data_IF_380731042234
#
_entry.id   IF_380731042234
#
_cell.length_a   1.000
_cell.length_b   1.000
_cell.length_c   1.000
_cell.angle_alpha   90.00
_cell.angle_beta   90.00
_cell.angle_gamma   90.00
#
_symmetry.space_group_name_H-M   'P 1'
#
loop_
_entity.id
_entity.type
_entity.pdbx_description
1 polymer ?
#
# COMPACT_ATOMS: atom_id res chain seq x y z
N UNK A 1 -9.62 14.25 -0.74
CA UNK A 1 -10.48 12.81 -1.43
C UNK A 1 -10.03 12.58 -2.39
N UNK A 2 -9.65 11.39 -3.78
CA UNK A 2 -9.24 10.87 -4.99
C UNK A 2 -10.55 10.06 -4.81
N UNK A 3 -10.98 10.11 -6.24
CA UNK A 3 -11.77 9.09 -7.08
C UNK A 3 -11.53 8.59 -8.62
N UNK A 4 -11.54 7.50 -8.48
CA UNK A 4 -11.18 6.95 -9.52
C UNK A 4 -12.30 6.32 -10.44
N UNK A 5 -13.16 6.81 -11.17
CA UNK A 5 -14.64 6.20 -11.80
C UNK A 5 -14.29 5.73 -13.58
N UNK A 6 -14.46 4.46 -13.14
CA UNK A 6 -14.87 3.71 -14.39
C UNK A 6 -13.34 3.67 -15.31
N UNK A 7 -12.51 4.15 -14.51
CA UNK A 7 -11.09 4.48 -15.12
C UNK A 7 -10.55 3.65 -16.42
N UNK A 8 -10.19 3.51 -17.61
CA UNK A 8 -9.62 2.78 -18.62
C UNK A 8 -8.39 3.37 -19.05
N UNK A 9 -7.43 3.01 -19.34
CA UNK A 9 -5.89 3.25 -20.55
C UNK A 9 -5.89 2.42 -21.06
N UNK A 10 -5.59 2.90 -22.46
CA UNK A 10 -4.74 1.92 -23.64
C UNK A 10 -3.58 2.48 -24.11
N UNK A 11 -3.24 1.29 -24.68
CA UNK A 11 -1.90 2.14 -25.53
C UNK A 11 -1.80 1.07 -26.85
N UNK A 12 -2.63 1.72 -27.79
CA UNK A 12 -2.93 1.23 -29.31
C UNK A 12 -4.15 0.30 -28.60
N UNK A 13 -3.67 -1.00 -29.21
CA UNK A 13 -4.69 -1.99 -29.11
C UNK A 13 -3.80 -2.52 -27.66
N UNK A 14 -3.42 -2.48 -26.70
CA UNK A 14 -3.16 -2.88 -25.73
C UNK A 14 -3.56 -2.55 -24.13
N UNK A 15 -4.83 -2.43 -23.66
CA UNK A 15 -5.52 -2.50 -22.02
C UNK A 15 -4.48 -2.59 -21.41
N UNK A 16 -4.05 -1.63 -20.50
CA UNK A 16 -3.26 -1.56 -19.49
C UNK A 16 -3.99 -1.43 -18.37
N UNK A 17 -5.18 -0.89 -18.12
CA UNK A 17 -6.16 -1.04 -17.14
C UNK A 17 -7.36 -0.57 -17.84
N UNK A 18 -8.55 -1.57 -16.71
CA UNK A 18 -9.88 -1.37 -17.67
C UNK A 18 -10.84 -1.48 -16.20
N UNK A 19 -11.66 -0.61 -16.83
CA UNK A 19 -13.09 -0.24 -15.72
C UNK A 19 -12.51 0.43 -13.86
N UNK A 20 -11.66 0.96 -13.80
CA UNK A 20 -11.28 1.05 -12.31
C UNK A 20 -12.22 1.44 -11.94
N UNK A 21 -12.45 1.00 -10.65
CA UNK A 21 -13.39 2.00 -9.53
C UNK A 21 -12.80 1.47 -8.23
N UNK A 22 -12.51 3.18 -7.32
CA UNK A 22 -12.19 2.92 -5.92
C UNK A 22 -11.92 4.34 -5.62
N UNK A 23 -12.19 4.83 -4.67
CA UNK A 23 -11.97 5.63 -3.74
C UNK A 23 -10.65 5.84 -2.55
N UNK A 24 -10.22 7.15 -2.36
CA UNK A 24 -9.27 7.24 -1.41
C UNK A 24 -9.62 8.46 -0.36
N UNK A 25 -10.16 7.85 0.40
CA UNK A 25 -10.34 9.06 1.70
C UNK A 25 -9.18 9.88 1.65
N UNK A 26 -10.01 11.17 2.77
CA UNK A 26 -8.71 12.07 3.41
C UNK A 26 -8.25 11.55 4.40
N UNK A 27 -6.85 11.77 4.62
CA UNK A 27 -6.36 11.35 5.61
C UNK A 27 -6.02 9.43 5.71
N UNK A 28 -6.42 8.92 4.57
CA UNK A 28 -6.15 8.07 4.54
C UNK A 28 -5.03 7.11 3.54
N UNK A 29 -4.23 6.12 3.91
CA UNK A 29 -3.62 5.56 3.14
C UNK A 29 -3.75 4.13 2.44
N UNK A 30 -4.08 4.30 1.15
CA UNK A 30 -4.42 3.94 0.11
C UNK A 30 -3.29 2.18 -0.20
N UNK A 31 -3.15 1.24 -0.37
CA UNK A 31 -2.43 0.23 -0.38
C UNK A 31 -2.86 -0.59 -1.82
N UNK A 32 -2.07 0.17 -3.56
CA UNK A 32 -2.17 -0.73 -4.18
C UNK A 32 -1.54 -1.83 -4.46
N UNK A 33 -2.01 -2.83 -4.45
CA UNK A 33 -1.25 -4.27 -4.86
C UNK A 33 -1.36 -5.09 -6.09
N UNK A 34 -0.21 -5.53 -6.71
CA UNK A 34 -0.56 -6.36 -7.77
C UNK A 34 1.01 -6.58 -8.69
N UNK A 35 1.21 -7.61 -9.10
CA UNK A 35 2.64 -7.90 -9.94
C UNK A 35 2.90 -6.99 -10.65
N UNK A 36 3.74 -7.14 -11.26
CA UNK A 36 4.91 -6.69 -12.12
C UNK A 36 3.72 -6.44 -13.53
N UNK A 37 3.76 -5.22 -14.16
CA UNK A 37 3.26 -5.66 -15.32
C UNK A 37 1.31 -5.04 -15.05
N UNK A 38 0.80 -5.46 -13.96
CA UNK A 38 0.08 -5.47 -13.79
C UNK A 38 -1.07 -4.22 -13.94
N UNK A 39 -0.45 -2.92 -14.28
CA UNK A 39 -1.06 -1.31 -14.18
C UNK A 39 -1.20 -0.81 -13.15
N UNK A 40 -0.39 -0.94 -12.05
CA UNK A 40 -0.20 -0.20 -10.91
C UNK A 40 0.40 1.25 -11.63
N UNK A 41 1.30 1.42 -12.14
CA UNK A 41 2.30 2.43 -12.53
C UNK A 41 1.49 3.32 -13.97
N UNK A 42 0.93 2.63 -14.31
CA UNK A 42 -0.40 3.24 -15.74
C UNK A 42 -1.44 3.82 -14.75
N UNK A 43 -1.93 3.62 -13.78
CA UNK A 43 -2.92 3.44 -13.13
C UNK A 43 -2.91 5.30 -12.15
N UNK A 44 -1.16 5.01 -11.60
CA UNK A 44 -0.48 6.47 -10.60
C UNK A 44 -0.40 7.34 -12.10
N UNK A 45 0.02 6.97 -12.92
CA UNK A 45 0.23 8.14 -14.00
C UNK A 45 -0.69 8.50 -14.42
N UNK A 46 -2.04 8.00 -14.56
CA UNK A 46 -3.08 8.33 -15.26
C UNK A 46 -4.27 9.19 -14.14
N UNK A 47 -3.76 9.06 -12.46
CA UNK A 47 -4.28 9.56 -11.48
C UNK A 47 -3.21 10.91 -11.46
N UNK A 48 -2.36 11.01 -11.62
CA UNK A 48 -1.45 12.13 -11.96
C UNK A 48 -1.36 12.79 -13.21
N UNK A 49 -2.51 13.04 -13.74
CA UNK A 49 -2.95 13.63 -14.97
C UNK A 49 -1.35 13.43 -16.44
N UNK A 50 -0.73 12.86 -16.17
CA UNK A 50 0.59 12.39 -17.18
C UNK A 50 -0.17 11.36 -17.93
N UNK A 51 -0.77 10.79 -17.69
CA UNK A 51 -1.66 9.99 -18.94
C UNK A 51 -3.25 10.01 -19.13
N UNK A 52 -3.62 10.51 -20.17
CA UNK A 52 -5.38 10.84 -20.34
C UNK A 52 -6.02 9.10 -20.55
N UNK A 53 -6.95 9.81 -19.67
CA UNK A 53 -7.66 8.14 -19.80
C UNK A 53 -8.64 8.01 -20.49
N UNK A 54 -8.55 6.89 -21.26
CA UNK A 54 -8.99 6.58 -22.84
C UNK A 54 -10.77 6.41 -22.38
N UNK A 55 -11.51 6.18 -20.93
CA UNK A 55 -12.59 5.82 -20.76
C UNK A 55 -12.72 6.42 -18.97
N UNK A 56 -13.78 7.04 -18.75
CA UNK A 56 -14.13 7.35 -17.40
C UNK A 56 -13.20 8.52 -16.52
N UNK A 57 -13.37 8.80 -15.83
CA UNK A 57 -12.21 10.04 -15.03
C UNK A 57 -11.96 9.43 -13.79
N UNK A 58 -11.22 10.57 -13.16
CA UNK A 58 -10.30 10.75 -11.92
C UNK A 58 -10.64 12.50 -11.59
N UNK A 59 -11.24 12.17 -10.54
CA UNK A 59 -11.17 13.33 -9.69
C UNK A 59 -11.06 13.64 -8.27
N UNK A 60 -10.08 14.71 -7.76
CA UNK A 60 -9.47 15.07 -6.26
C UNK A 60 -10.20 16.15 -6.36
N UNK A 61 -10.92 15.97 -5.13
CA UNK A 61 -11.79 17.24 -4.53
C UNK A 61 -12.84 17.47 -5.35
N UNK A 62 -13.42 16.54 -5.84
CA UNK A 62 -14.24 16.47 -6.54
C UNK A 62 -14.45 17.20 -8.31
N UNK A 63 -12.53 17.67 -8.15
CA UNK A 63 -12.32 18.25 -9.49
C UNK A 63 -11.33 17.56 -10.44
N UNK A 64 -11.60 17.49 -11.57
CA UNK A 64 -11.04 16.47 -12.95
C UNK A 64 -9.45 16.77 -12.39
N UNK A 65 -8.67 15.82 -12.67
CA UNK A 65 -7.18 15.44 -12.14
C UNK A 65 -6.35 15.95 -13.71
N UNK A 66 -7.62 15.17 -14.88
CA UNK A 66 -6.56 15.34 -15.96
C UNK A 66 -6.52 16.75 -16.40
N UNK A 67 -5.55 17.44 -17.00
CA UNK A 67 -5.01 19.34 -17.68
C UNK A 67 -5.57 19.92 -16.24
N UNK A 68 -5.25 19.52 -15.62
CA UNK A 68 -5.57 20.69 -14.22
C UNK A 68 -4.62 21.19 -13.27
N UNK A 69 -3.99 22.20 -14.02
CA UNK A 69 -2.24 22.72 -13.64
C UNK A 69 -2.68 23.15 -12.06
N UNK A 70 -3.80 23.83 -11.60
CA UNK A 70 -4.03 23.84 -10.22
C UNK A 70 -4.15 22.78 -9.31
N UNK A 71 -4.37 21.58 -9.58
CA UNK A 71 -4.33 20.36 -8.53
C UNK A 71 -3.34 20.14 -8.80
N UNK A 72 -2.96 19.74 -9.99
CA UNK A 72 -1.24 19.34 -10.00
C UNK A 72 -0.22 19.92 -9.01
N UNK A 73 -0.65 21.42 -8.73
CA UNK A 73 0.90 22.28 -7.59
C UNK A 73 0.43 21.37 -5.97
N UNK A 74 -0.98 20.74 -5.85
CA UNK A 74 -1.33 20.40 -4.69
C UNK A 74 -0.85 18.16 -4.45
N UNK A 75 -0.61 17.99 -5.48
CA UNK A 75 -0.26 16.36 -5.94
C UNK A 75 1.82 16.42 -5.88
N UNK A 76 1.84 15.52 -5.69
CA UNK A 76 3.57 14.94 -5.61
C UNK A 76 3.27 13.21 -5.59
N UNK A 77 4.00 12.91 -6.80
CA UNK A 77 4.36 11.61 -7.17
C UNK A 77 5.73 11.43 -7.47
N UNK A 78 5.98 10.14 -6.59
CA UNK A 78 7.41 9.41 -6.44
C UNK A 78 7.74 8.04 -6.96
N UNK A 79 7.94 8.42 -8.71
CA UNK A 79 8.48 7.35 -9.46
C UNK A 79 8.88 6.24 -8.81
N UNK A 80 8.79 5.06 -9.78
CA UNK A 80 9.36 3.60 -9.08
C UNK A 80 11.04 3.72 -10.08
N UNK A 81 11.18 4.43 -11.25
CA UNK A 81 12.51 4.54 -11.79
C UNK A 81 12.52 6.81 -11.48
N UNK A 82 13.84 7.09 -10.55
CA UNK A 82 13.92 8.43 -10.19
C UNK A 82 14.72 9.28 -10.82
N UNK A 83 14.28 10.11 -11.65
CA UNK A 83 15.33 10.59 -12.61
C UNK A 83 15.76 11.80 -11.77
N UNK A 84 17.21 12.24 -11.44
CA UNK A 84 17.48 13.64 -11.43
C UNK A 84 18.36 14.41 -12.11
N UNK A 85 18.26 15.73 -12.83
CA UNK A 85 18.93 16.63 -13.87
C UNK A 85 20.81 16.20 -13.54
N UNK A 86 21.86 16.04 -14.21
CA UNK A 86 22.91 16.02 -14.43
C UNK A 86 23.48 17.36 -13.11
N UNK A 87 23.84 16.95 -12.93
CA UNK A 87 24.74 18.26 -11.44
C UNK A 87 23.98 18.42 -10.49
N UNK A 88 22.47 18.06 -10.41
CA UNK A 88 21.15 18.47 -9.34
C UNK A 88 22.10 17.93 -8.03
N UNK A 89 21.85 19.56 -6.96
CA UNK A 89 22.06 18.86 -5.48
C UNK A 89 20.55 18.91 -5.08
N UNK A 90 19.90 18.29 -3.91
CA UNK A 90 18.60 19.10 -3.20
C UNK A 90 18.22 20.18 -2.59
N UNK A 91 19.41 21.33 -2.44
CA UNK A 91 19.18 23.04 -2.68
C UNK A 91 18.84 23.55 -3.99
N UNK A 92 19.04 22.87 -4.99
CA UNK A 92 18.59 23.27 -6.65
C UNK A 92 17.28 23.08 -6.99
N UNK A 93 16.92 21.68 -6.38
CA UNK A 93 15.85 20.96 -6.71
C UNK A 93 14.39 21.34 -5.58
N UNK A 94 15.20 22.05 -4.46
CA UNK A 94 13.85 22.37 -3.88
C UNK A 94 14.03 24.18 -4.32
N UNK A 95 14.78 24.59 -4.83
CA UNK A 95 14.41 26.33 -5.77
C UNK A 95 13.42 25.82 -6.94
N UNK A 96 14.40 24.55 -7.45
CA UNK A 96 12.98 24.24 -8.30
C UNK A 96 11.93 23.60 -8.63
N UNK A 97 11.68 23.42 -7.31
CA UNK A 97 9.81 22.68 -6.92
C UNK A 97 9.36 24.24 -6.08
N UNK A 98 9.55 24.89 -5.74
CA UNK A 98 9.55 26.41 -5.16
C UNK A 98 9.05 26.84 -6.50
N UNK A 99 9.45 26.80 -7.79
CA UNK A 99 8.80 27.71 -8.18
C UNK A 99 7.77 27.08 -9.18
N UNK A 100 7.55 25.42 -9.09
CA UNK A 100 5.80 25.19 -9.45
C UNK A 100 4.50 24.80 -8.50
N UNK A 101 5.13 24.49 -6.93
CA UNK A 101 4.69 24.68 -5.67
C UNK A 101 4.73 25.51 -4.81
N UNK A 102 3.70 26.38 -4.71
CA UNK A 102 3.71 27.55 -3.97
C UNK A 102 3.90 27.23 -2.78
N UNK A 103 3.44 26.51 -1.98
CA UNK A 103 3.02 26.23 -0.48
C UNK A 103 4.85 25.19 -0.40
N UNK A 104 5.87 25.51 -1.38
CA UNK A 104 6.61 24.92 -0.36
C UNK A 104 7.64 25.54 0.73
N UNK A 105 7.49 24.90 1.46
CA UNK A 105 8.33 24.71 2.83
C UNK A 105 9.85 24.39 3.06
N UNK A 106 10.75 25.70 2.87
CA UNK A 106 11.77 25.47 2.86
C UNK A 106 12.65 24.94 4.52
N UNK A 107 11.88 25.30 5.58
CA UNK A 107 11.55 24.90 6.90
C UNK A 107 11.88 23.24 7.03
N UNK A 108 10.52 22.66 6.05
CA UNK A 108 10.26 21.49 6.62
C UNK A 108 11.40 20.71 5.34
N UNK A 109 12.09 21.14 4.58
CA UNK A 109 13.08 20.59 3.24
C UNK A 109 14.25 20.51 4.49
N UNK A 110 14.64 21.71 5.47
CA UNK A 110 15.97 21.63 5.98
C UNK A 110 15.90 20.76 7.31
N UNK A 111 14.44 20.47 7.74
CA UNK A 111 14.76 19.82 9.12
C UNK A 111 14.00 18.28 8.12
N UNK A 112 13.50 17.82 7.53
CA UNK A 112 13.39 16.63 6.81
C UNK A 112 14.70 16.17 6.29
N UNK A 113 15.75 16.92 5.49
CA UNK A 113 17.09 16.22 5.35
C UNK A 113 17.93 16.07 6.30
N UNK A 114 17.78 16.96 7.52
CA UNK A 114 18.68 16.37 8.67
C UNK A 114 18.22 14.77 9.38
N UNK A 115 16.52 15.03 9.39
CA UNK A 115 16.60 13.99 10.41
C UNK A 115 17.07 12.57 9.31
N UNK A 116 16.93 13.02 7.83
CA UNK A 116 17.45 11.45 6.83
C UNK A 116 18.84 11.39 6.82
N UNK A 117 19.67 12.26 7.24
CA UNK A 117 20.68 12.29 6.65
C UNK A 117 21.67 12.71 5.48
N UNK A 118 20.88 13.61 4.94
CA UNK A 118 21.50 13.70 3.40
C UNK A 118 21.84 15.23 3.72
N UNK A 119 23.42 15.22 2.68
CA UNK A 119 23.83 16.43 2.97
C UNK A 119 22.98 16.92 0.92
N UNK A 120 22.43 18.22 1.36
CA UNK A 120 21.82 19.00 0.79
C UNK A 120 22.71 19.56 -0.48
N UNK A 121 24.04 19.82 -0.34
CA UNK A 121 25.03 20.69 -1.59
C UNK A 121 25.58 19.09 -2.26
N UNK A 122 25.53 17.78 -1.76
CA UNK A 122 25.82 17.07 -2.50
C UNK A 122 25.22 16.45 -3.77
N UNK A 123 25.63 15.86 -5.21
CA UNK A 123 24.95 15.44 -6.23
C UNK A 123 23.94 14.42 -5.84
N UNK A 124 22.99 14.70 -6.06
CA UNK A 124 21.83 13.80 -6.06
C UNK A 124 22.32 12.39 -6.41
N UNK A 125 22.89 12.52 -7.54
CA UNK A 125 23.25 11.76 -9.21
C UNK A 125 24.75 10.64 -8.16
N UNK A 126 24.74 10.80 -6.75
CA UNK A 126 26.43 10.69 -6.40
C UNK A 126 25.95 9.89 -5.16
N UNK A 127 24.59 9.29 -4.71
CA UNK A 127 23.70 9.17 -3.74
C UNK A 127 23.51 7.56 -4.02
N UNK A 128 23.52 6.59 -3.06
CA UNK A 128 22.38 5.53 -3.47
C UNK A 128 21.51 5.24 -3.79
N UNK A 129 21.01 4.58 -4.91
CA UNK A 129 18.99 4.76 -5.33
C UNK A 129 18.56 4.73 -3.64
N UNK A 130 18.71 4.15 -2.75
CA UNK A 130 17.63 4.47 -1.16
C UNK A 130 17.69 5.57 -0.82
N UNK A 131 19.54 6.67 -0.89
CA UNK A 131 19.53 7.73 -0.37
C UNK A 131 18.69 9.01 -2.01
N UNK A 132 18.77 8.64 -2.78
CA UNK A 132 17.91 9.45 -3.77
C UNK A 132 16.48 9.15 -4.04
N UNK A 133 15.89 8.00 -3.31
CA UNK A 133 14.82 8.09 -3.02
C UNK A 133 14.31 8.84 -1.71
N UNK A 134 15.01 8.61 -0.70
CA UNK A 134 15.05 9.55 0.26
C UNK A 134 14.72 11.11 -0.02
N UNK A 135 15.53 11.49 -0.76
CA UNK A 135 15.67 13.08 -1.30
C UNK A 135 14.66 13.56 -2.03
N UNK A 136 13.73 12.11 -3.11
CA UNK A 136 12.56 13.11 -3.76
C UNK A 136 11.90 13.06 -2.77
N UNK A 137 11.58 12.03 -1.26
CA UNK A 137 10.47 11.83 -0.65
C UNK A 137 10.92 13.29 0.50
N UNK A 138 11.49 14.11 0.83
CA UNK A 138 11.99 15.05 1.82
C UNK A 138 11.62 16.32 0.85
N UNK A 139 11.95 16.18 -0.85
CA UNK A 139 11.45 17.08 -1.74
C UNK A 139 10.37 17.20 -1.82
N UNK A 140 9.73 16.26 -2.11
CA UNK A 140 7.94 15.67 -1.83
C UNK A 140 7.41 16.57 -1.24
N UNK A 141 7.45 15.90 0.21
CA UNK A 141 6.91 16.72 1.53
C UNK A 141 7.04 18.05 2.01
N UNK A 142 7.85 18.33 1.39
CA UNK A 142 8.24 20.15 1.32
C UNK A 142 7.69 20.51 0.61
N UNK A 143 7.04 20.14 -0.54
CA UNK A 143 5.98 20.42 -1.48
C UNK A 143 4.48 20.97 -0.87
N UNK A 144 4.53 20.15 0.74
CA UNK A 144 2.96 20.10 0.94
C UNK A 144 1.96 19.73 0.59
N UNK A 145 2.29 18.59 -0.08
CA UNK A 145 1.13 18.29 -0.97
C UNK A 145 -0.34 17.32 -0.48
N UNK A 146 -1.47 17.50 -1.03
CA UNK A 146 -2.80 17.18 -0.32
C UNK A 146 -2.68 15.86 -0.94
N UNK A 147 -2.12 15.56 -2.28
CA UNK A 147 -2.05 13.93 -2.95
C UNK A 147 -0.81 13.71 -2.56
N UNK A 148 -0.33 12.30 -2.45
CA UNK A 148 1.05 11.88 -2.28
C UNK A 148 0.72 10.50 -2.94
N UNK A 149 1.63 10.32 -4.63
CA UNK A 149 1.40 8.93 -5.00
C UNK A 149 2.84 8.10 -4.91
N UNK A 150 3.04 7.01 -4.60
CA UNK A 150 4.38 6.62 -4.27
C UNK A 150 4.26 4.94 -5.13
N UNK A 151 5.31 5.27 -6.34
CA UNK A 151 5.07 4.10 -7.00
C UNK A 151 6.76 3.06 -6.77
N UNK A 152 5.98 1.97 -6.12
CA UNK A 152 7.46 1.15 -5.75
C UNK A 152 7.94 1.60 -4.98
N UNK A 153 7.76 2.78 -4.19
CA UNK A 153 8.92 3.43 -3.38
C UNK A 153 9.21 2.58 -2.12
N UNK A 154 8.56 1.69 -1.55
CA UNK A 154 9.44 1.30 -0.38
C UNK A 154 9.79 -0.11 -0.93
N UNK A 155 10.40 -0.47 -2.29
CA UNK A 155 11.37 -1.30 -2.74
C UNK A 155 12.89 -1.01 -2.73
N UNK A 156 13.43 -2.05 -1.98
CA UNK A 156 15.07 -1.88 -1.88
C UNK A 156 15.36 -0.78 -0.87
N UNK A 157 14.09 -0.65 0.01
CA UNK A 157 14.74 0.53 1.48
C UNK A 157 15.28 -0.88 2.16
N UNK A 158 15.98 -0.56 2.76
CA UNK A 158 16.41 -1.21 4.25
C UNK A 158 15.43 -0.85 5.89
N UNK A 159 14.97 -1.76 6.37
CA UNK A 159 14.06 -1.47 7.25
C UNK A 159 13.94 -0.85 7.71
N UNK A 160 14.95 0.45 8.54
CA UNK A 160 14.98 0.97 9.31
C UNK A 160 14.72 2.42 8.12
N UNK A 161 15.29 2.48 7.14
CA UNK A 161 14.85 3.73 6.58
C UNK A 161 13.05 3.75 6.14
N UNK A 162 12.40 2.60 5.83
CA UNK A 162 11.30 2.40 5.88
C UNK A 162 10.48 2.57 6.72
N UNK A 163 10.71 2.30 7.74
CA UNK A 163 10.28 2.83 9.51
C UNK A 163 10.28 4.26 9.28
N UNK A 164 11.58 4.95 8.75
CA UNK A 164 11.07 6.35 9.58
C UNK A 164 10.54 6.93 8.43
N UNK A 165 10.20 6.81 7.19
CA UNK A 165 9.29 7.25 6.17
C UNK A 165 7.81 6.83 6.77
N UNK A 166 7.67 5.30 7.07
CA UNK A 166 6.31 5.24 7.55
C UNK A 166 5.75 6.67 8.74
N UNK A 167 6.62 6.89 9.37
CA UNK A 167 6.54 7.66 10.81
C UNK A 167 6.38 9.07 10.50
N UNK A 168 6.75 9.50 9.29
CA UNK A 168 7.45 10.77 8.29
C UNK A 168 5.38 10.46 8.08
N UNK A 169 5.13 9.72 7.30
CA UNK A 169 3.81 9.79 6.72
C UNK A 169 2.94 10.33 7.54
N UNK A 170 2.57 9.53 8.67
CA UNK A 170 1.52 9.23 9.43
C UNK A 170 1.79 10.50 10.68
N UNK A 171 2.66 11.15 10.71
CA UNK A 171 2.92 12.40 11.33
C UNK A 171 2.30 12.88 10.33
N UNK A 172 2.61 13.07 8.97
CA UNK A 172 2.65 14.22 8.07
C UNK A 172 1.20 14.21 7.64
N UNK A 173 0.72 13.09 7.59
CA UNK A 173 -1.23 12.91 7.32
C UNK A 173 -1.68 13.60 8.67
N UNK A 174 -1.43 12.87 9.64
CA UNK A 174 -2.06 13.67 11.03
C UNK A 174 -2.16 15.24 11.30
N UNK A 175 -1.39 16.20 10.53
CA UNK A 175 -1.11 17.31 10.43
C UNK A 175 -1.74 18.18 9.22
N UNK A 176 -1.88 16.89 7.89
CA UNK A 176 -2.28 17.71 6.63
C UNK A 176 -3.72 16.90 6.16
N UNK A 177 -3.91 16.09 7.17
CA UNK A 177 -5.26 15.32 6.68
C UNK A 177 -5.11 14.54 4.86
N UNK A 178 -3.90 14.42 4.24
CA UNK A 178 -3.64 14.12 2.72
C UNK A 178 -4.07 12.99 2.66
N UNK A 179 -4.06 12.83 1.42
CA UNK A 179 -4.65 11.40 0.96
C UNK A 179 -3.37 10.37 0.06
N UNK A 180 -3.04 9.35 0.50
CA UNK A 180 -2.06 8.69 0.03
C UNK A 180 -2.46 7.64 -0.61
N UNK A 181 -1.85 7.45 -1.66
CA UNK A 181 -1.79 5.94 -2.40
C UNK A 181 -0.51 5.51 -2.74
N UNK A 182 0.03 4.43 -2.64
CA UNK A 182 1.51 3.11 -2.29
C UNK A 182 1.73 2.14 -3.06
N UNK A 183 1.65 2.37 -3.92
CA UNK A 183 2.08 0.75 -4.97
C UNK A 183 3.03 -0.17 -4.58
N UNK A 184 2.85 -1.34 -4.23
CA UNK A 184 3.68 -2.30 -4.41
C UNK A 184 3.60 -3.52 -4.68
N UNK A 185 4.66 -4.34 -5.13
CA UNK A 185 4.20 -5.69 -5.48
C UNK A 185 4.53 -6.65 -4.34
N UNK A 186 4.68 -6.27 -3.13
CA UNK A 186 5.02 -7.11 -1.41
C UNK A 186 4.12 -6.64 -0.95
N UNK A 187 2.97 -7.14 -0.08
CA UNK A 187 2.43 -7.02 0.77
C UNK A 187 3.00 -6.40 1.95
N UNK A 188 4.20 -7.46 2.27
CA UNK A 188 4.80 -6.89 4.07
C UNK A 188 5.06 -5.64 3.80
N UNK A 189 5.58 -4.83 2.71
CA UNK A 189 5.97 -3.65 2.51
C UNK A 189 4.97 -2.62 2.90
N UNK A 190 3.58 -3.29 2.68
CA UNK A 190 2.21 -2.47 3.02
C UNK A 190 1.94 -2.71 4.65
N UNK A 191 2.12 -3.70 4.87
CA UNK A 191 1.69 -3.97 6.33
C UNK A 191 1.95 -3.40 7.47
N UNK A 192 0.91 -2.87 7.96
CA UNK A 192 1.20 -1.76 9.24
C UNK A 192 1.27 -0.18 8.88
N UNK A 193 1.29 0.22 7.33
CA UNK A 193 0.81 1.42 6.91
C UNK A 193 -0.28 2.23 6.51
N UNK A 194 -0.68 1.23 5.09
CA UNK A 194 -2.16 1.09 4.95
C UNK A 194 -3.28 0.89 5.85
N UNK A 195 -4.28 1.53 5.31
CA UNK A 195 -5.63 1.26 6.02
C UNK A 195 -6.57 0.63 5.09
N UNK A 196 -6.25 1.12 4.07
CA UNK A 196 -7.54 0.15 2.35
C UNK A 196 -6.24 -0.14 1.61
N UNK A 197 -7.35 -1.17 1.03
CA UNK A 197 -6.11 -1.95 -0.36
C UNK A 197 -6.85 -2.59 -1.78
N UNK A 198 -6.15 -1.98 -2.65
CA UNK A 198 -6.96 -2.40 -3.94
C UNK A 198 -5.55 -3.24 -4.48
N UNK A 199 -6.43 -4.40 -5.35
CA UNK A 199 -5.53 -5.18 -6.19
C UNK A 199 -6.23 -5.33 -7.15
N UNK A 200 -4.93 -5.15 -8.05
CA UNK A 200 -4.77 -5.43 -9.58
C UNK A 200 -4.84 -6.50 -10.18
N UNK A 201 -5.40 -6.99 -10.45
CA UNK A 201 -4.91 -8.35 -11.64
C UNK A 201 -5.92 -8.27 -12.39
N UNK A 202 -5.48 -9.05 -13.71
CA UNK A 202 -5.84 -8.90 -15.18
C UNK A 202 -6.40 -7.75 -15.71
N UNK A 203 -6.02 -6.86 -15.01
CA UNK A 203 -6.02 -5.07 -15.75
C UNK A 203 -7.37 -4.65 -14.85
N UNK A 204 -7.87 -5.17 -14.14
CA UNK A 204 -8.99 -5.02 -13.24
C UNK A 204 -8.87 -4.94 -11.52
N UNK A 205 -9.81 -3.88 -10.87
CA UNK A 205 -9.42 -4.40 -9.50
C UNK A 205 -10.53 -5.47 -8.99
N UNK A 206 -9.90 -6.53 -8.75
CA UNK A 206 -10.28 -7.44 -8.00
C UNK A 206 -10.89 -7.44 -6.64
N UNK A 207 -10.07 -6.81 -5.80
CA UNK A 207 -10.58 -6.43 -4.84
C UNK A 207 -10.10 -4.78 -4.08
N UNK A 208 -11.28 -4.70 -3.12
CA UNK A 208 -11.07 -2.88 -2.82
C UNK A 208 -11.80 -3.56 -1.52
N UNK A 209 -11.18 -3.16 -0.10
CA UNK A 209 -11.45 -3.28 0.84
C UNK A 209 -10.48 -2.67 2.14
N UNK A 210 -11.31 -2.34 2.95
CA UNK A 210 -10.49 -2.00 4.19
C UNK A 210 -9.74 -2.81 4.72
N UNK A 211 -8.42 -2.43 5.65
CA UNK A 211 -8.32 -3.92 7.06
C UNK A 211 -9.16 -4.29 7.72
N UNK A 212 -10.03 -3.84 8.15
CA UNK A 212 -11.11 -3.40 9.50
C UNK A 212 -11.88 -4.93 8.54
N UNK A 213 -12.16 -4.59 7.37
CA UNK A 213 -13.11 -5.14 6.55
C UNK A 213 -13.21 -6.75 6.22
N UNK A 214 -11.67 -6.95 5.77
CA UNK A 214 -11.02 -7.95 5.55
C UNK A 214 -10.66 -9.18 6.71
N UNK A 215 -10.45 -8.02 7.80
CA UNK A 215 -10.13 -9.10 9.02
C UNK A 215 -11.56 -9.50 9.59
N UNK A 216 -12.58 -8.61 9.44
CA UNK A 216 -13.94 -8.98 10.17
C UNK A 216 -14.05 -10.52 10.00
N UNK A 217 -14.99 -11.06 10.92
CA UNK A 217 -15.73 -12.52 10.58
C UNK A 217 -14.05 -14.04 10.47
N UNK A 218 -13.18 -12.73 10.65
CA UNK A 218 -11.88 -13.80 10.46
C UNK A 218 -11.25 -13.91 12.03
N UNK A 219 -10.48 -15.18 12.64
CA UNK A 219 -9.60 -15.40 13.28
C UNK A 219 -8.52 -16.43 13.39
N UNK A 220 -7.26 -15.85 13.75
CA UNK A 220 -6.42 -16.61 13.83
C UNK A 220 -5.98 -17.29 14.99
N UNK A 221 -5.91 -18.62 15.46
CA UNK A 221 -5.01 -19.84 16.51
C UNK A 221 -3.80 -20.30 16.29
N UNK A 222 -3.05 -20.12 17.94
CA UNK A 222 -1.83 -21.04 17.51
C UNK A 222 -2.82 -21.91 18.36
N UNK A 223 -2.63 -23.12 18.61
CA UNK A 223 -3.40 -24.49 20.11
C UNK A 223 -2.31 -25.43 19.72
N UNK A 224 -2.44 -25.96 20.96
CA UNK A 224 -1.54 -26.91 21.51
C UNK A 224 -1.74 -28.00 22.12
N UNK A 225 -2.24 -28.87 21.61
CA UNK A 225 -2.77 -30.35 21.89
C UNK A 225 -1.90 -31.45 22.69
N UNK A 226 -2.52 -32.27 23.92
CA UNK A 226 -1.68 -33.58 24.32
C UNK A 226 -1.66 -34.21 23.21
N UNK A 227 -3.11 -34.69 22.97
CA UNK A 227 -3.58 -35.50 21.81
C UNK A 227 -3.05 -35.47 20.33
N UNK A 228 -3.21 -36.26 19.42
CA UNK A 228 -2.93 -36.07 18.26
C UNK A 228 -4.51 -35.54 17.67
N UNK A 229 -4.90 -34.07 17.12
CA UNK A 229 -6.19 -33.40 16.73
C UNK A 229 -5.82 -33.02 15.48
N UNK A 230 -6.63 -33.85 14.52
CA UNK A 230 -6.58 -33.27 12.81
C UNK A 230 -7.53 -32.18 12.69
N UNK A 231 -7.70 -32.12 11.24
CA UNK A 231 -8.31 -30.85 10.84
C UNK A 231 -9.72 -30.95 10.95
N UNK A 232 -10.11 -32.40 10.82
CA UNK A 232 -11.57 -33.17 10.72
C UNK A 232 -11.87 -32.92 11.74
N UNK A 233 -11.17 -33.05 13.01
CA UNK A 233 -11.70 -33.34 14.26
C UNK A 233 -11.85 -31.91 14.68
N UNK A 234 -11.58 -30.56 14.28
CA UNK A 234 -11.36 -29.44 14.13
C UNK A 234 -12.52 -29.23 13.72
N UNK A 235 -12.84 -29.56 12.58
CA UNK A 235 -14.08 -29.32 11.88
C UNK A 235 -15.49 -29.90 12.13
N UNK A 236 -15.21 -31.11 12.83
CA UNK A 236 -16.70 -31.88 13.37
C UNK A 236 -17.71 -30.85 14.60
N UNK A 237 -16.34 -29.74 15.14
CA UNK A 237 -17.01 -28.71 16.19
C UNK A 237 -18.04 -27.77 15.96
N UNK A 238 -17.99 -27.80 14.44
CA UNK A 238 -18.48 -26.52 13.48
C UNK A 238 -17.84 -25.46 13.23
N UNK A 239 -16.45 -25.29 13.52
CA UNK A 239 -16.02 -24.20 13.06
C UNK A 239 -15.23 -24.34 11.49
N UNK A 240 -15.08 -23.33 11.01
CA UNK A 240 -15.10 -23.04 9.48
C UNK A 240 -13.82 -22.85 9.43
N UNK A 241 -13.04 -23.50 9.00
CA UNK A 241 -11.88 -23.67 8.85
C UNK A 241 -11.08 -23.35 7.63
N UNK A 242 -10.42 -22.52 7.11
CA UNK A 242 -9.70 -21.57 5.94
C UNK A 242 -8.18 -22.60 6.03
N UNK A 243 -7.73 -22.26 6.84
CA UNK A 243 -6.08 -22.81 6.40
C UNK A 243 -5.75 -23.65 8.10
N UNK A 244 -5.13 -24.91 7.54
CA UNK A 244 -4.69 -25.67 9.10
C UNK A 244 -3.04 -26.06 8.45
N UNK A 245 -2.33 -25.58 9.43
CA UNK A 245 -0.96 -25.64 9.21
C UNK A 245 -0.55 -26.59 10.82
N UNK A 246 0.11 -27.38 10.49
CA UNK A 246 0.94 -28.19 11.87
C UNK A 246 2.43 -28.27 12.08
N UNK A 247 2.95 -27.99 13.01
CA UNK A 247 3.95 -27.78 13.21
C UNK A 247 4.52 -28.92 14.51
N UNK A 248 5.14 -29.88 14.43
CA UNK A 248 4.72 -31.04 15.75
C UNK A 248 3.49 -30.99 16.30
N UNK A 249 3.51 -30.76 18.05
CA UNK A 249 2.25 -30.73 18.92
C UNK A 249 1.79 -29.17 18.25
N UNK A 250 2.03 -28.11 17.85
CA UNK A 250 1.50 -26.83 17.32
C UNK A 250 0.80 -26.87 16.16
N UNK A 251 -0.83 -26.82 16.52
CA UNK A 251 -1.59 -26.15 15.27
C UNK A 251 -1.50 -24.71 14.78
N UNK A 252 -1.48 -23.98 14.11
CA UNK A 252 -2.11 -23.35 13.41
C UNK A 252 -3.35 -23.11 12.63
N UNK A 253 -4.34 -22.49 13.02
CA UNK A 253 -5.54 -22.22 12.06
C UNK A 253 -5.77 -21.07 11.59
N UNK A 254 -6.35 -20.95 10.45
CA UNK A 254 -7.51 -19.73 10.28
C UNK A 254 -8.67 -20.29 10.35
N UNK A 255 -9.72 -19.46 10.65
CA UNK A 255 -11.27 -19.48 10.54
C UNK A 255 -11.96 -18.46 10.31
N UNK A 256 -13.32 -18.91 9.61
CA UNK A 256 -14.03 -17.66 9.44
C UNK A 256 -15.09 -17.62 10.61
N UNK A 257 -14.58 -16.92 11.21
CA UNK A 257 -16.41 -16.83 12.64
C UNK A 257 -15.93 -16.04 13.61
N UNK A 258 -16.63 -15.35 14.29
CA UNK A 258 -16.48 -14.63 15.65
C UNK A 258 -15.14 -15.39 16.72
N UNK A 259 -14.12 -14.64 16.92
CA UNK A 259 -13.25 -14.78 17.88
C UNK A 259 -13.91 -15.36 19.05
N UNK A 260 -14.48 -15.08 19.51
CA UNK A 260 -14.99 -15.21 21.35
C UNK A 260 -16.04 -17.15 21.00
N UNK A 261 -16.49 -17.22 19.80
CA UNK A 261 -17.45 -18.59 19.95
C UNK A 261 -16.18 -19.20 19.29
N UNK A 262 -15.30 -18.99 18.24
CA UNK A 262 -14.22 -20.10 17.75
C UNK A 262 -13.49 -20.54 19.17
N UNK A 263 -12.82 -19.84 19.70
CA UNK A 263 -12.34 -20.23 21.12
C UNK A 263 -13.42 -21.00 22.25
N UNK A 264 -14.45 -20.20 22.32
CA UNK A 264 -15.16 -21.74 23.10
C UNK A 264 -15.44 -23.08 22.52
N UNK A 265 -15.52 -23.14 21.30
CA UNK A 265 -15.77 -24.24 20.34
C UNK A 265 -14.04 -25.29 21.06
N UNK A 266 -13.00 -24.08 20.61
CA UNK A 266 -11.57 -24.69 20.40
C UNK A 266 -11.33 -25.52 21.77
N UNK A 267 -11.61 -24.89 23.10
CA UNK A 267 -11.98 -25.45 24.14
C UNK A 267 -12.76 -26.80 24.74
N UNK A 268 -13.86 -26.88 23.94
CA UNK A 268 -14.05 -28.03 24.22
C UNK A 268 -13.26 -29.64 23.56
N UNK A 269 -12.52 -29.16 22.78
CA UNK A 269 -11.13 -30.40 22.54
C UNK A 269 -10.28 -30.70 23.28
N UNK A 270 -10.37 -30.10 24.31
CA UNK A 270 -9.64 -29.87 25.71
C UNK A 270 -7.61 -29.45 25.34
N UNK A 271 -7.67 -28.22 25.01
CA UNK A 271 -6.35 -28.37 24.13
C UNK A 271 -5.36 -27.80 25.86
N UNK A 272 -3.97 -28.34 25.68
CA UNK A 272 -3.22 -27.38 26.84
C UNK A 272 -3.06 -25.53 26.40
N UNK A 273 -3.25 -25.46 25.19
CA UNK A 273 -3.00 -23.96 24.94
C UNK A 273 -3.46 -23.61 23.69
N UNK A 274 -4.84 -22.47 23.72
CA UNK A 274 -5.10 -21.72 22.88
C UNK A 274 -5.24 -20.05 22.90
N UNK A 275 -3.95 -19.53 21.88
CA UNK A 275 -3.59 -18.15 21.63
C UNK A 275 -4.12 -17.43 20.95
N UNK A 276 -5.13 -16.63 20.50
CA UNK A 276 -5.42 -16.11 19.33
C UNK A 276 -4.03 -15.61 18.91
N UNK A 277 -3.49 -15.09 17.76
CA UNK A 277 -2.54 -14.56 16.68
C UNK A 277 -3.30 -13.37 15.97
N UNK A 278 -2.58 -12.60 15.29
CA UNK A 278 -2.71 -11.87 14.32
C UNK A 278 -2.93 -12.12 13.08
N UNK A 279 -3.62 -11.89 12.40
CA UNK A 279 -4.00 -12.44 10.93
C UNK A 279 -2.84 -11.31 9.80
N UNK A 280 -1.79 -12.25 9.34
CA UNK A 280 -1.35 -11.57 8.35
C UNK A 280 -2.10 -10.64 6.65
N UNK A 281 -1.71 -9.92 6.72
CA UNK A 281 -2.65 -9.25 5.01
C UNK A 281 -2.46 -11.00 4.36
N UNK A 282 -1.40 -11.01 4.13
CA UNK A 282 -1.31 -12.13 2.96
C UNK A 282 -2.08 -12.97 2.92
N UNK A 283 -2.78 -13.76 4.62
CA UNK A 283 -2.80 -14.75 4.70
C UNK A 283 -4.84 -14.58 4.62
N UNK A 284 -5.44 -13.25 4.64
CA UNK A 284 -6.49 -12.39 4.33
C UNK A 284 -6.68 -12.48 2.57
N UNK A 285 -5.48 -11.51 2.02
CA UNK A 285 -5.43 -12.19 0.32
C UNK A 285 -5.70 -13.28 0.06
N UNK A 286 -5.29 -14.71 1.06
CA UNK A 286 -4.91 -15.50 0.28
C UNK A 286 -6.29 -16.12 0.38
N UNK A 287 -7.15 -15.62 1.38
CA UNK A 287 -8.41 -16.07 1.90
C UNK A 287 -9.27 -15.58 0.40
N UNK A 288 -9.33 -14.87 0.40
CA UNK A 288 -10.32 -13.98 -0.41
C UNK A 288 -10.06 -14.27 -1.69
N UNK A 289 -9.22 -15.24 -2.20
CA UNK A 289 -8.60 -15.09 -3.41
C UNK A 289 -8.98 -16.68 -3.61
N UNK A 290 -8.85 -17.18 -2.72
CA UNK A 290 -9.57 -19.18 -2.96
C UNK A 290 -10.89 -19.55 -3.93
N UNK A 291 -11.55 -18.30 -4.17
CA UNK A 291 -12.66 -18.31 -4.93
C UNK A 291 -12.28 -18.00 -6.53
N UNK A 292 -11.48 -17.63 -6.99
CA UNK A 292 -10.97 -17.07 -8.09
C UNK A 292 -10.03 -18.23 -8.71
N UNK A 293 -9.76 -18.59 -9.30
CA UNK A 293 -8.82 -18.96 -10.35
C UNK A 293 -7.69 -18.32 -10.82
N UNK A 294 -6.92 -18.06 -9.91
CA UNK A 294 -6.01 -17.13 -9.63
C UNK A 294 -4.52 -17.92 -9.11
N UNK A 295 -3.32 -17.87 -9.69
CA UNK A 295 -2.38 -18.45 -9.72
C UNK A 295 -1.21 -17.94 -9.14
N UNK A 296 -1.25 -17.92 -7.23
CA UNK A 296 -0.18 -16.77 -6.44
C UNK A 296 1.31 -17.21 -6.73
N UNK A 297 1.67 -18.47 -7.53
CA UNK A 297 3.06 -18.30 -8.13
C UNK A 297 3.45 -17.48 -8.60
N UNK A 298 3.13 -16.21 -9.47
CA UNK A 298 3.59 -15.23 -10.00
C UNK A 298 3.38 -13.89 -8.99
N UNK A 299 3.05 -14.26 -7.58
CA UNK A 299 3.14 -12.61 -7.04
C UNK A 299 4.04 -12.78 -5.78
N UNK A 300 4.53 -14.33 -5.80
CA UNK A 300 5.58 -14.94 -4.16
C UNK A 300 6.86 -15.15 -5.17
#
# INVERSE_FOLDING_TARGET
>A
MIEVVNVTKKFGDFTAIQDLNFKVSDGSIYGLIGYNGAGKTTLLKTITGVYKPDGGEIRLDGENAFDNAKMKQHMFYVPDDIYFAPYANMEKMAKFYNGFYPDFSFDTFRKLSEVFGLDTKARINGFSKGMQRQAEIVLGISTKPDFILFDETFDGLDPAKRALIKNLLNEYMADTNASVIVSSHDLHELEGLCDHFGLINGKKLVLDSSIKELSEGRAKYRIVFKDDVTEEDIKSIGINVKSFKRDGRIIFITVKGSEKETAAKLNTLSPIMVEPMPLSLEEVFLDEMEGTNYDFSKIF
#
